data_IF_716847686429
#
_entry.id   IF_716847686429
#
_cell.length_a   1.000
_cell.length_b   1.000
_cell.length_c   1.000
_cell.angle_alpha   90.00
_cell.angle_beta   90.00
_cell.angle_gamma   90.00
#
_symmetry.space_group_name_H-M   'P 1'
#
loop_
_entity.id
_entity.type
_entity.pdbx_description
1 polymer ?
#
# COMPACT_ATOMS: atom_id res chain seq x y z
N UNK A 1 -8.77 16.84 6.44
CA UNK A 1 -7.71 16.57 5.89
C UNK A 1 -6.71 15.30 6.62
N UNK A 2 -6.89 15.58 7.53
CA UNK A 2 -6.04 14.21 8.60
C UNK A 2 -6.05 12.96 7.99
N UNK A 3 -7.45 12.31 7.65
CA UNK A 3 -8.25 10.93 7.57
C UNK A 3 -7.54 10.67 5.78
N UNK A 4 -7.49 11.16 4.81
CA UNK A 4 -6.70 10.85 3.93
C UNK A 4 -5.88 10.46 3.45
N UNK A 5 -4.75 11.28 5.14
CA UNK A 5 -3.56 11.10 5.02
C UNK A 5 -3.12 9.73 5.68
N UNK A 6 -4.03 9.91 6.77
CA UNK A 6 -4.19 8.26 7.98
C UNK A 6 -4.28 6.77 6.59
N UNK A 7 -5.46 7.24 5.87
CA UNK A 7 -5.34 6.39 4.67
C UNK A 7 -4.48 6.10 4.12
N UNK A 8 -4.02 7.14 3.17
CA UNK A 8 -2.54 6.77 2.19
C UNK A 8 -1.02 6.31 2.76
N UNK A 9 -1.12 6.50 4.25
CA UNK A 9 -0.13 5.60 4.97
C UNK A 9 -0.72 4.01 4.84
N UNK A 10 -1.85 4.16 5.41
CA UNK A 10 -2.02 2.74 5.64
C UNK A 10 -2.01 1.60 4.59
N UNK A 11 -2.61 2.37 3.40
CA UNK A 11 -2.57 1.41 2.34
C UNK A 11 -0.93 1.51 2.35
N UNK A 12 0.30 2.19 2.13
CA UNK A 12 1.53 2.46 1.77
C UNK A 12 1.94 1.30 2.58
N UNK A 13 2.01 1.38 3.77
CA UNK A 13 2.09 0.18 4.39
C UNK A 13 2.20 -1.26 4.50
N UNK A 14 0.83 -1.48 3.87
CA UNK A 14 0.48 -2.73 3.41
C UNK A 14 1.18 -2.87 1.95
N UNK A 15 0.99 -2.13 1.32
CA UNK A 15 1.60 -2.00 -0.27
C UNK A 15 3.21 -2.78 -0.10
N UNK A 16 4.17 -2.01 1.14
CA UNK A 16 5.41 -1.74 1.30
C UNK A 16 5.41 -3.58 1.65
N UNK A 17 4.64 -4.01 2.13
CA UNK A 17 4.38 -5.28 3.66
C UNK A 17 4.31 -6.68 2.64
N UNK A 18 3.23 -6.01 1.20
CA UNK A 18 3.00 -7.28 0.56
C UNK A 18 3.65 -7.01 -0.61
N UNK A 19 4.09 -6.05 -1.17
CA UNK A 19 4.48 -5.80 -2.92
C UNK A 19 5.98 -6.20 -2.48
N UNK A 20 6.88 -5.03 -1.87
CA UNK A 20 7.95 -5.18 -1.52
C UNK A 20 8.97 -6.14 -1.06
N UNK A 21 7.96 -6.94 -0.14
CA UNK A 21 8.21 -7.60 1.11
C UNK A 21 9.00 -7.43 2.05
N UNK A 22 8.81 -6.41 2.44
CA UNK A 22 9.42 -5.57 3.67
C UNK A 22 8.54 -6.22 5.05
N UNK A 23 9.43 -5.93 6.40
CA UNK A 23 8.67 -6.16 7.44
C UNK A 23 8.20 -4.68 7.94
N UNK A 24 7.52 -4.82 8.51
CA UNK A 24 6.92 -3.48 9.54
C UNK A 24 7.90 -3.18 9.93
N UNK A 25 8.81 -3.58 10.72
CA UNK A 25 10.01 -3.28 11.17
C UNK A 25 10.33 -2.39 10.54
N UNK A 26 11.24 -2.94 9.00
CA UNK A 26 11.63 -1.85 7.76
C UNK A 26 10.74 -1.04 7.43
N UNK A 27 9.70 -0.45 7.51
CA UNK A 27 8.68 -0.14 6.89
C UNK A 27 8.80 0.66 8.53
N UNK A 28 8.67 0.85 9.54
CA UNK A 28 8.34 1.41 10.65
C UNK A 28 9.61 2.48 10.56
N UNK A 29 10.92 2.07 10.48
CA UNK A 29 12.32 2.33 10.52
C UNK A 29 12.09 3.68 9.34
N UNK A 30 11.42 3.72 8.04
CA UNK A 30 11.86 4.38 6.99
C UNK A 30 10.42 5.70 7.27
N UNK A 31 9.56 5.05 7.64
CA UNK A 31 8.67 5.99 7.70
C UNK A 31 8.58 6.71 9.64
N UNK A 32 9.52 6.64 10.34
CA UNK A 32 9.85 6.64 11.44
C UNK A 32 8.51 7.19 12.57
N UNK A 33 8.28 5.50 12.83
CA UNK A 33 7.01 5.31 13.64
C UNK A 33 7.42 3.98 14.02
N UNK A 34 6.69 3.95 14.98
CA UNK A 34 6.04 3.03 16.04
C UNK A 34 6.16 1.63 15.05
N UNK A 35 6.62 0.56 15.37
CA UNK A 35 6.68 -0.97 14.97
C UNK A 35 5.09 -1.16 14.96
N UNK A 36 4.55 -1.08 15.70
CA UNK A 36 2.54 -1.37 16.49
C UNK A 36 2.51 -0.39 15.51
N UNK A 37 2.45 0.92 14.85
CA UNK A 37 1.63 1.62 14.10
C UNK A 37 1.75 1.24 12.59
N UNK A 38 3.10 0.56 12.43
CA UNK A 38 3.15 0.21 10.93
C UNK A 38 2.64 -0.98 10.71
N UNK A 39 2.48 -1.84 11.58
CA UNK A 39 1.58 -3.42 11.78
C UNK A 39 0.31 -2.92 11.59
N UNK A 40 -0.47 -1.95 12.09
CA UNK A 40 -1.94 -1.01 12.56
C UNK A 40 -2.08 -0.88 10.81
N UNK A 41 -1.53 0.18 10.65
CA UNK A 41 -1.83 0.12 9.20
C UNK A 41 -1.63 -0.56 8.13
N UNK A 42 -0.63 -1.16 8.37
CA UNK A 42 -0.73 -2.55 7.28
C UNK A 42 -2.09 -3.10 7.19
N UNK A 43 -2.69 -3.87 8.25
CA UNK A 43 -3.87 -4.25 8.51
C UNK A 43 -4.85 -3.55 8.33
N UNK A 44 -5.21 -2.03 8.75
CA UNK A 44 -6.13 -1.24 8.42
C UNK A 44 -6.12 -0.98 6.82
N UNK A 45 -4.92 -0.38 6.06
CA UNK A 45 -4.26 -0.69 4.67
C UNK A 45 -5.14 -1.70 3.82
N UNK A 46 -4.83 -2.73 4.06
CA UNK A 46 -5.44 -4.18 4.02
C UNK A 46 -7.09 -4.15 3.46
N UNK A 47 -7.43 -3.70 4.88
CA UNK A 47 -9.40 -3.72 4.91
C UNK A 47 -9.82 -2.33 3.56
N UNK A 48 -8.91 -1.52 3.35
CA UNK A 48 -9.39 0.01 2.40
C UNK A 48 -8.89 -0.68 1.00
N UNK A 49 -7.76 -1.05 0.88
CA UNK A 49 -7.87 -1.84 -0.32
C UNK A 49 -8.61 -2.77 -0.55
N UNK A 50 -9.08 -3.63 0.38
CA UNK A 50 -10.41 -4.87 -0.11
C UNK A 50 -11.82 -3.66 -0.29
N UNK A 51 -11.95 -3.12 0.51
CA UNK A 51 -13.37 -1.86 0.60
C UNK A 51 -13.71 -1.28 -1.10
N UNK A 52 -11.94 -0.25 -1.11
CA UNK A 52 -11.98 0.55 -2.15
C UNK A 52 -11.52 -0.34 -3.68
N UNK A 53 -11.35 -1.74 -3.49
CA UNK A 53 -10.66 -2.57 -4.56
C UNK A 53 -9.48 -1.35 -5.49
N UNK A 54 -8.56 -1.26 -4.34
CA UNK A 54 -7.38 -0.43 -4.88
C UNK A 54 -6.58 -0.98 -5.45
N UNK A 55 -5.84 -1.25 -6.43
CA UNK A 55 -4.92 -1.27 -7.18
C UNK A 55 -3.68 -0.67 -7.31
N UNK A 56 -2.56 -1.35 -6.32
CA UNK A 56 -1.21 -0.65 -6.37
C UNK A 56 -0.82 -0.25 -8.48
N UNK A 57 -1.02 -1.23 -8.54
CA UNK A 57 -0.07 -1.39 -10.22
C UNK A 57 -1.69 -1.52 -11.04
N UNK A 58 -1.81 -0.46 -11.84
CA UNK A 58 -2.79 -0.97 -12.93
C UNK A 58 -1.71 -1.45 -13.82
N UNK A 59 -2.32 -2.95 -14.01
CA UNK A 59 -1.90 -3.70 -15.17
C UNK A 59 -2.52 -3.03 -16.14
N UNK A 60 -1.54 -1.97 -16.76
CA UNK A 60 -2.21 -1.47 -18.29
C UNK A 60 -1.65 -2.72 -19.58
N UNK A 61 -2.85 -3.75 -19.18
CA UNK A 61 -2.50 -3.92 -20.45
C UNK A 61 -2.80 -2.81 -21.92
N UNK A 62 -1.58 -2.25 -22.09
CA UNK A 62 -1.63 -2.52 -23.78
C UNK A 62 -1.54 -3.45 -24.23
N UNK A 63 -3.16 -3.75 -24.72
CA UNK A 63 -3.30 -4.57 -25.46
C UNK A 63 -2.91 -3.59 -26.35
N UNK A 64 -1.32 -4.61 -27.22
CA UNK A 64 -0.42 -4.20 -28.70
C UNK A 64 -1.38 -4.06 -29.39
N UNK A 65 -1.74 -2.73 -30.13
CA UNK A 65 -2.11 -2.63 -31.69
C UNK A 65 -1.38 -2.21 -32.94
N UNK A 66 -0.40 -2.56 -32.44
CA UNK A 66 0.78 -2.36 -33.34
C UNK A 66 0.88 -3.35 -34.74
N UNK A 67 -0.35 -3.38 -35.43
CA UNK A 67 -0.66 -4.34 -37.00
C UNK A 67 -0.67 -3.40 -37.23
N UNK A 68 0.05 -2.14 -38.26
CA UNK A 68 -0.01 -1.91 -39.95
C UNK A 68 1.42 -2.24 -40.52
#
# INVERSE_FOLDING_TARGET
KQRRMVQARSVLCYWGTRELGMSAVSISKKLNIASSTASESAMRGRQIVEEHALKLMEEDKSENPRNV
#
